data_IF_273753872871
#
_entry.id   IF_273753872871
#
_cell.length_a   1.000
_cell.length_b   1.000
_cell.length_c   1.000
_cell.angle_alpha   90.00
_cell.angle_beta   90.00
_cell.angle_gamma   90.00
#
_symmetry.space_group_name_H-M   'P 1'
#
loop_
_entity.id
_entity.type
_entity.pdbx_description
1 polymer ?
#
# COMPACT_ATOMS: atom_id res chain seq x y z
N UNK A 1 -14.96 -2.09 1.71
CA UNK A 1 -14.54 -1.82 3.11
C UNK A 1 -15.67 -1.40 4.18
N UNK A 2 -16.08 -2.21 4.98
CA UNK A 2 -17.40 -1.84 5.39
C UNK A 2 -17.08 -1.16 7.17
N UNK A 3 -17.04 -0.41 7.31
CA UNK A 3 -16.99 0.79 8.75
C UNK A 3 -18.24 0.68 9.62
N UNK A 4 -17.75 0.18 11.05
CA UNK A 4 -18.96 -0.15 12.16
C UNK A 4 -18.79 1.31 12.87
N UNK A 5 -20.10 1.83 13.44
CA UNK A 5 -20.12 3.05 14.53
C UNK A 5 -19.32 3.20 15.62
N UNK A 6 -18.65 2.34 15.89
CA UNK A 6 -18.04 2.56 17.08
C UNK A 6 -16.13 3.02 16.97
N UNK A 7 -16.13 3.08 15.36
CA UNK A 7 -14.90 3.05 14.81
C UNK A 7 -14.20 2.09 14.35
N UNK A 8 -14.15 0.85 14.22
CA UNK A 8 -13.83 -0.34 14.02
C UNK A 8 -14.14 -0.88 12.38
N UNK A 9 -13.10 -1.33 12.47
CA UNK A 9 -13.56 -1.68 10.79
C UNK A 9 -14.57 -3.58 10.96
N UNK A 10 -15.13 -4.15 10.21
CA UNK A 10 -16.39 -4.77 10.39
C UNK A 10 -16.03 -5.73 9.94
N UNK A 11 -16.44 -7.17 10.37
CA UNK A 11 -15.17 -8.41 10.01
C UNK A 11 -15.97 -8.71 8.60
N UNK A 12 -17.29 -7.90 8.32
CA UNK A 12 -17.58 -8.28 6.83
C UNK A 12 -16.45 -7.80 5.85
N UNK A 13 -15.70 -6.71 6.35
CA UNK A 13 -14.15 -6.47 5.73
C UNK A 13 -13.61 -7.54 5.46
N UNK A 14 -13.45 -8.60 6.05
CA UNK A 14 -12.60 -9.52 5.68
C UNK A 14 -13.39 -10.53 5.07
N UNK A 15 -14.34 -11.08 5.42
CA UNK A 15 -15.44 -11.71 4.89
C UNK A 15 -15.82 -11.76 3.31
N UNK A 16 -15.55 -12.34 2.32
CA UNK A 16 -15.13 -12.27 1.03
C UNK A 16 -16.85 -12.84 0.57
N UNK A 17 -17.66 -11.34 0.28
CA UNK A 17 -18.89 -11.83 -0.58
C UNK A 17 -18.88 -12.01 -1.69
N UNK A 18 -19.34 -13.06 -2.43
CA UNK A 18 -19.50 -13.84 -3.63
C UNK A 18 -18.37 -13.53 -4.63
N UNK A 19 -17.60 -12.67 -4.88
CA UNK A 19 -16.49 -12.13 -5.66
C UNK A 19 -15.31 -12.92 -5.43
N UNK A 20 -14.37 -13.42 -6.41
CA UNK A 20 -13.18 -14.02 -5.69
C UNK A 20 -11.96 -12.61 -5.37
N UNK A 21 -12.06 -12.24 -4.16
CA UNK A 21 -11.05 -11.61 -3.61
C UNK A 21 -9.71 -11.83 -4.01
N UNK A 22 -8.84 -12.17 -4.98
CA UNK A 22 -7.34 -12.34 -4.58
C UNK A 22 -6.98 -12.68 -3.35
N UNK A 23 -6.36 -14.10 -3.39
CA UNK A 23 -6.15 -15.11 -2.12
C UNK A 23 -4.70 -13.96 -1.52
N UNK A 24 -4.89 -13.27 -0.14
CA UNK A 24 -4.14 -12.32 0.03
C UNK A 24 -2.78 -13.47 0.95
N UNK A 25 -1.93 -13.91 0.27
CA UNK A 25 -1.02 -14.98 0.84
C UNK A 25 0.03 -14.52 1.72
N UNK A 26 0.05 -13.21 1.78
CA UNK A 26 1.28 -12.49 2.24
C UNK A 26 0.97 -11.36 3.23
N UNK A 27 1.76 -11.09 3.74
CA UNK A 27 1.61 -9.29 4.61
C UNK A 27 1.38 -8.22 3.54
N UNK A 28 2.40 -8.83 2.19
CA UNK A 28 2.29 -7.92 1.35
C UNK A 28 1.56 -7.69 0.50
N UNK A 29 1.19 -8.81 0.00
CA UNK A 29 -0.46 -8.62 -0.30
C UNK A 29 -1.85 -7.93 -0.13
N UNK A 30 -1.83 -8.18 1.69
CA UNK A 30 -2.46 -6.94 2.13
C UNK A 30 -2.01 -5.93 1.95
N UNK A 31 -1.04 -5.46 2.24
CA UNK A 31 -0.40 -4.01 2.26
C UNK A 31 -1.05 -3.42 0.90
N UNK A 32 -0.30 -4.09 0.10
CA UNK A 32 -0.53 -3.33 -1.45
C UNK A 32 -2.15 -3.53 -1.80
N UNK A 33 -2.91 -4.42 -1.39
CA UNK A 33 -4.02 -4.54 -1.79
C UNK A 33 -4.89 -3.40 -0.50
N UNK A 34 -4.52 -2.61 0.56
CA UNK A 34 -4.91 -1.66 1.64
C UNK A 34 -4.52 -0.16 0.29
N UNK A 35 -3.79 -0.41 0.13
CA UNK A 35 -2.66 0.49 -0.81
C UNK A 35 -4.36 1.46 -1.98
N UNK A 36 -4.23 0.00 -2.99
CA UNK A 36 -5.17 0.32 -3.96
C UNK A 36 -6.42 0.43 -3.69
N UNK A 37 -7.63 -0.09 -2.40
CA UNK A 37 -8.62 0.24 -1.94
C UNK A 37 -8.60 2.28 -1.62
N UNK A 38 -7.28 2.41 -0.71
CA UNK A 38 -7.10 3.68 -0.19
C UNK A 38 -7.24 4.16 -1.72
N UNK A 39 -6.31 4.48 -2.68
CA UNK A 39 -5.77 5.24 -4.22
C UNK A 39 -7.54 5.26 -4.76
N UNK A 40 -8.30 4.12 -4.89
CA UNK A 40 -9.64 4.48 -5.85
C UNK A 40 -10.46 4.89 -4.80
N UNK A 41 -10.46 4.76 -3.88
CA UNK A 41 -11.30 5.79 -2.60
C UNK A 41 -11.19 7.16 -2.73
N UNK A 42 -10.14 7.33 -3.02
CA UNK A 42 -9.74 8.87 -3.08
C UNK A 42 -10.16 9.63 -5.08
N UNK A 43 -10.64 8.60 -5.35
CA UNK A 43 -10.56 8.86 -6.79
C UNK A 43 -11.94 8.48 -7.61
N UNK A 44 -13.07 8.56 -6.85
CA UNK A 44 -13.85 8.38 -7.16
C UNK A 44 -14.88 8.69 -8.86
N UNK A 45 -14.32 9.63 -9.14
CA UNK A 45 -15.04 10.43 -10.27
C UNK A 45 -14.31 11.43 -10.98
N UNK A 46 -12.99 11.00 -12.03
CA UNK A 46 -12.64 11.68 -12.88
C UNK A 46 -13.17 12.69 -13.69
N UNK A 47 -14.75 12.36 -13.84
CA UNK A 47 -15.65 13.30 -14.87
C UNK A 47 -15.27 14.28 -15.51
N UNK A 48 -14.81 15.03 -14.58
CA UNK A 48 -14.70 16.59 -14.63
C UNK A 48 -12.82 16.82 -14.96
N UNK A 49 -11.56 15.71 -15.25
CA UNK A 49 -11.24 15.63 -15.29
C UNK A 49 -9.95 16.06 -14.57
N UNK A 50 -10.39 16.41 -13.39
CA UNK A 50 -9.32 17.45 -12.50
C UNK A 50 -8.94 16.22 -10.58
N UNK A 51 -7.76 16.38 -11.07
CA UNK A 51 -7.36 15.02 -10.14
C UNK A 51 -7.10 16.16 -9.03
N UNK A 52 -7.63 15.22 -7.66
CA UNK A 52 -8.23 15.56 -6.33
C UNK A 52 -6.44 15.55 -5.52
N UNK A 53 -6.14 16.67 -5.55
CA UNK A 53 -4.95 17.52 -4.57
C UNK A 53 -4.86 17.07 -3.58
N UNK A 54 -4.31 15.39 -3.47
CA UNK A 54 -3.90 15.09 -1.85
C UNK A 54 -2.71 16.03 -1.26
N UNK A 55 -1.90 15.16 -0.29
CA UNK A 55 -0.82 15.96 0.13
C UNK A 55 0.41 14.78 -0.04
N UNK A 56 1.32 15.41 -0.21
CA UNK A 56 2.27 14.47 -0.91
C UNK A 56 2.81 13.24 0.14
N UNK A 57 2.83 13.42 1.68
CA UNK A 57 2.90 12.37 2.67
C UNK A 57 2.13 11.15 2.36
N UNK A 58 0.90 11.65 1.83
CA UNK A 58 -0.50 10.41 1.83
C UNK A 58 0.21 9.85 0.32
N UNK A 59 0.38 10.89 -0.70
CA UNK A 59 0.87 10.15 -1.99
C UNK A 59 1.90 9.03 -2.09
N UNK A 60 2.90 9.52 -1.15
CA UNK A 60 4.33 8.67 -1.22
C UNK A 60 3.70 7.74 -0.48
N UNK A 61 3.04 7.55 0.79
CA UNK A 61 2.64 6.37 1.54
C UNK A 61 1.97 5.56 1.11
N UNK A 62 0.93 5.70 -0.27
CA UNK A 62 0.47 4.97 -1.40
C UNK A 62 1.06 4.32 -2.29
N UNK A 63 2.25 4.95 -2.76
CA UNK A 63 2.99 4.20 -3.77
C UNK A 63 4.37 3.63 -3.14
N UNK A 64 4.20 3.87 -2.11
CA UNK A 64 5.19 2.50 -1.19
C UNK A 64 4.26 1.27 -0.80
N UNK A 65 2.93 1.32 -0.52
CA UNK A 65 2.21 0.49 0.07
C UNK A 65 1.88 -0.35 -1.89
N UNK A 66 1.48 0.45 -2.61
CA UNK A 66 1.23 -0.30 -4.13
C UNK A 66 2.76 -0.64 -4.73
N UNK A 67 3.55 -0.36 -4.60
CA UNK A 67 4.99 -0.59 -5.25
C UNK A 67 5.33 -1.58 -6.26
N UNK A 68 4.72 -2.85 -4.99
CA UNK A 68 4.94 -4.38 -5.84
C UNK A 68 4.00 -5.19 -6.56
N UNK A 69 2.88 -4.47 -6.36
CA UNK A 69 1.73 -5.38 -7.22
C UNK A 69 1.64 -4.35 -8.80
N UNK A 70 2.77 -3.11 -9.03
CA UNK A 70 2.56 -2.91 -10.41
C UNK A 70 3.65 -3.59 -11.16
N UNK A 71 4.87 -3.80 -10.33
CA UNK A 71 5.96 -4.77 -10.78
C UNK A 71 5.94 -6.40 -11.12
N UNK A 72 4.89 -6.88 -10.53
CA UNK A 72 4.36 -8.10 -10.68
C UNK A 72 3.10 -8.46 -11.76
N UNK A 73 2.51 -7.33 -11.97
CA UNK A 73 1.65 -7.27 -12.98
C UNK A 73 2.35 -7.29 -14.26
N UNK A 74 3.79 -6.85 -14.83
CA UNK A 74 4.25 -6.84 -15.68
C UNK A 74 5.25 -8.49 -16.00
N UNK A 75 4.49 -9.30 -16.41
CA UNK A 75 5.09 -10.63 -17.25
C UNK A 75 5.75 -11.38 -17.20
N UNK A 76 4.91 -12.66 -16.46
CA UNK A 76 4.87 -14.04 -16.30
C UNK A 76 5.07 -14.24 -18.08
N UNK A 77 6.12 -13.77 -18.43
CA UNK A 77 6.25 -14.09 -20.40
C UNK A 77 7.69 -14.23 -20.53
N UNK A 78 8.80 -15.52 -20.76
CA UNK A 78 8.28 -16.63 -21.46
C UNK A 78 9.76 -17.18 -21.85
N UNK A 79 10.54 -18.66 -21.29
CA UNK A 79 11.36 -18.94 -22.05
C UNK A 79 13.01 -18.49 -21.70
N UNK A 80 13.34 -19.00 -20.44
CA UNK A 80 14.63 -19.87 -20.55
C UNK A 80 15.27 -20.38 -22.69
N UNK A 81 16.12 -19.52 -22.51
CA UNK A 81 17.23 -20.17 -23.61
C UNK A 81 18.96 -19.56 -23.28
N UNK A 82 19.32 -20.30 -22.50
CA UNK A 82 20.91 -20.33 -22.12
C UNK A 82 21.91 -20.79 -23.22
N UNK A 83 22.42 -19.50 -24.09
CA UNK A 83 23.77 -19.78 -24.43
C UNK A 83 24.36 -18.53 -24.81
N UNK A 84 25.26 -18.05 -24.06
CA UNK A 84 26.19 -17.04 -24.51
C UNK A 84 27.51 -17.63 -24.18
N UNK A 85 28.57 -18.19 -24.46
CA UNK A 85 29.82 -18.30 -24.94
C UNK A 85 30.63 -17.17 -24.03
N UNK A 86 31.81 -17.56 -23.64
CA UNK A 86 33.32 -16.94 -23.07
C UNK A 86 33.54 -15.80 -23.06
N UNK A 87 34.84 -15.83 -21.67
CA UNK A 87 35.79 -15.24 -21.48
C UNK A 87 36.29 -13.73 -21.23
N UNK A 88 36.97 -13.87 -20.22
CA UNK A 88 37.87 -13.44 -19.67
C UNK A 88 37.76 -12.10 -18.94
N UNK A 89 38.23 -12.07 -17.16
CA UNK A 89 39.39 -11.33 -16.74
C UNK A 89 39.48 -9.60 -17.00
N UNK A 90 38.66 -8.99 -15.90
CA UNK A 90 39.22 -7.69 -15.61
C UNK A 90 38.80 -7.33 -13.95
N UNK A 91 39.81 -7.84 -13.27
CA UNK A 91 39.81 -6.88 -11.97
C UNK A 91 38.88 -5.31 -11.70
N UNK A 92 38.80 -5.44 -10.22
CA UNK A 92 38.86 -4.25 -9.63
C UNK A 92 37.92 -2.70 -9.89
N UNK A 93 36.63 -3.19 -9.45
CA UNK A 93 35.89 -2.26 -8.93
C UNK A 93 35.14 -2.19 -8.04
N UNK A 94 35.13 -1.30 -6.50
CA UNK A 94 33.76 -1.90 -5.47
C UNK A 94 33.27 -0.99 -5.41
N UNK A 95 32.49 -0.68 -6.08
CA UNK A 95 31.49 -0.02 -5.82
C UNK A 95 30.18 -0.09 -5.72
N UNK A 96 29.68 -0.33 -4.32
CA UNK A 96 28.39 -0.68 -4.03
C UNK A 96 27.27 0.23 -4.68
N UNK A 97 26.88 -0.25 -5.32
CA UNK A 97 25.74 0.25 -6.60
C UNK A 97 24.70 -0.12 -6.01
N UNK A 98 24.17 1.47 -5.29
CA UNK A 98 23.31 1.18 -4.54
C UNK A 98 22.03 0.52 -5.20
N UNK A 99 22.08 -0.25 -5.31
CA UNK A 99 20.72 -1.31 -5.41
C UNK A 99 19.59 -0.99 -4.33
N UNK A 100 18.98 -0.17 -4.72
CA UNK A 100 18.13 0.77 -3.86
C UNK A 100 17.06 -0.44 -3.56
N UNK A 101 17.30 -1.63 -2.74
CA UNK A 101 16.80 -3.10 -2.02
C UNK A 101 15.67 -1.88 -1.82
N UNK A 102 14.40 -1.90 -2.65
CA UNK A 102 12.93 -1.21 -2.09
C UNK A 102 12.72 -2.32 -1.23
N UNK A 103 12.97 -1.97 0.40
CA UNK A 103 12.50 -2.61 1.17
C UNK A 103 10.98 -2.46 1.30
N UNK A 104 10.57 -3.21 1.30
CA UNK A 104 9.05 -3.26 1.06
C UNK A 104 8.13 -2.67 2.44
N UNK A 105 7.27 -1.67 2.07
CA UNK A 105 6.95 -1.29 3.95
C UNK A 105 5.40 -2.47 4.25
N UNK A 106 5.65 -2.98 5.50
CA UNK A 106 5.10 -3.63 6.58
C UNK A 106 3.70 -3.05 6.44
N UNK A 107 3.09 -3.70 7.36
CA UNK A 107 1.93 -3.23 8.09
C UNK A 107 1.87 -2.16 9.69
N UNK A 108 3.14 -2.71 9.89
CA UNK A 108 3.58 -1.98 11.24
C UNK A 108 4.47 -0.42 10.59
N UNK A 109 5.11 -0.61 9.24
CA UNK A 109 5.44 0.69 8.92
C UNK A 109 4.47 1.76 8.81
N UNK A 110 3.50 0.88 8.14
CA UNK A 110 2.22 2.05 7.74
C UNK A 110 1.76 2.26 8.86
N UNK A 111 1.73 1.99 10.13
CA UNK A 111 0.69 2.42 11.14
C UNK A 111 1.74 3.54 11.82
N UNK A 112 2.74 3.47 11.96
CA UNK A 112 4.23 3.79 12.33
C UNK A 112 4.00 5.54 11.66
N UNK A 113 4.11 5.77 10.36
CA UNK A 113 3.92 6.64 9.42
C UNK A 113 2.46 7.38 9.72
N UNK A 114 1.20 6.74 9.44
CA UNK A 114 0.35 7.16 10.24
C UNK A 114 0.30 7.77 12.06
N UNK A 115 1.23 7.29 12.56
CA UNK A 115 1.20 7.59 13.64
C UNK A 115 2.16 9.29 13.64
N UNK A 116 3.27 9.46 13.37
CA UNK A 116 3.91 9.95 13.22
C UNK A 116 2.94 11.34 12.12
N UNK A 117 2.19 11.17 11.06
CA UNK A 117 1.23 12.09 10.97
C UNK A 117 0.66 13.04 11.52
N UNK A 118 0.24 12.37 12.61
CA UNK A 118 -0.19 13.48 14.02
C UNK A 118 0.54 13.92 14.98
N UNK A 119 2.19 13.54 14.77
CA UNK A 119 3.40 15.24 15.33
C UNK A 119 3.34 13.68 16.54
N UNK A 120 3.08 14.80 17.63
CA UNK A 120 3.18 13.95 19.30
C UNK A 120 3.11 13.12 19.88
N UNK A 121 1.59 13.03 19.30
CA UNK A 121 0.91 11.73 20.08
C UNK A 121 1.20 10.76 20.36
N UNK A 122 0.89 10.27 21.72
CA UNK A 122 0.97 9.07 21.80
C UNK A 122 0.15 7.98 21.04
N UNK A 123 0.79 6.62 21.13
CA UNK A 123 0.27 5.10 20.26
C UNK A 123 -1.23 5.62 20.58
N UNK A 124 -1.91 5.77 21.66
CA UNK A 124 -3.18 5.49 22.68
C UNK A 124 -4.20 6.94 21.96
N UNK A 125 -3.50 7.88 21.82
CA UNK A 125 -3.98 9.12 21.54
C UNK A 125 -4.43 9.20 19.44
N UNK A 126 -2.96 8.39 18.97
CA UNK A 126 -3.36 8.63 17.50
C UNK A 126 -4.46 7.21 17.28
N UNK A 127 -4.76 6.19 18.01
CA UNK A 127 -5.86 5.43 18.04
C UNK A 127 -7.05 6.06 18.10
N UNK A 128 -7.39 6.77 19.18
CA UNK A 128 -8.39 6.98 19.67
C UNK A 128 -8.90 8.48 17.98
N UNK A 129 -7.94 9.12 17.99
CA UNK A 129 -8.08 9.77 16.79
C UNK A 129 -8.26 9.39 15.44
N UNK A 130 -7.67 7.96 15.11
CA UNK A 130 -8.55 7.48 13.67
C UNK A 130 -9.65 6.98 14.31
N UNK A 131 -10.14 6.41 15.08
CA UNK A 131 -11.03 5.83 15.91
C UNK A 131 -12.27 6.86 15.85
N UNK A 132 -11.97 8.40 16.26
CA UNK A 132 -13.16 9.39 16.02
C UNK A 132 -13.49 9.75 14.40
N UNK A 133 -12.67 9.86 13.93
CA UNK A 133 -12.63 10.05 12.14
C UNK A 133 -13.92 9.27 11.92
N UNK A 134 -13.66 7.44 11.88
CA UNK A 134 -14.51 6.58 11.02
C UNK A 134 -15.75 6.47 11.90
N UNK A 135 -15.74 6.98 13.22
CA UNK A 135 -17.05 7.35 13.79
C UNK A 135 -17.58 8.92 13.02
N UNK A 136 -17.35 9.94 13.07
CA UNK A 136 -17.49 11.06 12.99
C UNK A 136 -17.52 10.69 10.80
N UNK A 137 -16.99 10.07 10.26
CA UNK A 137 -17.18 9.30 8.90
C UNK A 137 -18.76 8.64 9.02
N UNK A 138 -18.67 7.79 9.50
CA UNK A 138 -20.02 6.96 9.26
C UNK A 138 -21.37 7.40 9.59
N UNK A 139 -21.19 8.38 11.05
CA UNK A 139 -22.36 9.28 11.11
C UNK A 139 -22.58 10.66 10.28
N UNK A 140 -21.58 11.24 9.26
CA UNK A 140 -22.30 11.58 8.14
C UNK A 140 -22.93 11.14 6.87
N UNK A 141 -22.91 9.74 6.86
CA UNK A 141 -23.74 8.99 6.17
C UNK A 141 -24.30 7.73 6.45
N UNK A 142 -25.03 7.97 8.13
CA UNK A 142 -25.92 7.33 8.54
C UNK A 142 -27.03 8.43 8.42
#
# INVERSE_FOLDING_TARGET
>A
VYLKTDGNAHENTISAGDAPRRLLRNEKDVVAGIGVIIYTALDPDTQSGEERVISNDLEQLISDMITDELTNSSDHSHHETDDEGIERDSEESDEPSTSKCSTQISLQEVIKRCENHLGTLTKTQAEAHYKAVVRALVAKYL
#
